data_IF_474519096116
#
_entry.id   IF_474519096116
#
_cell.length_a   1.000
_cell.length_b   1.000
_cell.length_c   1.000
_cell.angle_alpha   90.00
_cell.angle_beta   90.00
_cell.angle_gamma   90.00
#
_symmetry.space_group_name_H-M   'P 1'
#
loop_
_entity.id
_entity.type
_entity.pdbx_description
1 polymer ?
#
# COMPACT_ATOMS: atom_id res chain seq x y z
N UNK A 1 7.21 0.81 27.28
CA UNK A 1 7.01 -0.85 27.17
C UNK A 1 6.53 -1.08 25.73
N UNK A 2 6.92 -2.40 25.15
CA UNK A 2 6.49 -2.75 24.10
C UNK A 2 4.92 -3.72 23.96
N UNK A 3 4.26 -2.81 22.84
CA UNK A 3 3.15 -3.62 22.96
C UNK A 3 2.40 -5.40 22.50
N UNK A 4 1.27 -5.81 23.40
CA UNK A 4 1.31 -7.15 23.11
C UNK A 4 1.49 -7.24 21.29
N UNK A 5 1.12 -6.72 20.55
CA UNK A 5 1.07 -6.70 19.02
C UNK A 5 1.98 -6.89 18.24
N UNK A 6 3.27 -6.02 18.80
CA UNK A 6 4.54 -5.89 18.17
C UNK A 6 5.29 -6.60 19.23
N UNK A 7 5.29 -7.50 20.09
CA UNK A 7 6.01 -8.74 20.57
C UNK A 7 5.71 -10.09 20.03
N UNK A 8 4.01 -9.81 19.48
CA UNK A 8 3.59 -11.10 19.25
C UNK A 8 4.03 -11.21 17.62
N UNK A 9 4.31 -9.77 17.12
CA UNK A 9 5.09 -9.85 15.45
C UNK A 9 6.31 -10.59 15.31
N UNK A 10 7.26 -9.92 16.54
CA UNK A 10 8.42 -9.97 16.55
C UNK A 10 9.34 -11.41 16.91
N UNK A 11 7.70 -12.11 17.49
CA UNK A 11 8.36 -13.83 18.24
C UNK A 11 7.75 -14.44 17.02
N UNK A 12 6.70 -14.19 16.08
CA UNK A 12 6.64 -15.22 14.87
C UNK A 12 7.57 -15.03 13.77
N UNK A 13 8.63 -13.64 13.55
CA UNK A 13 9.26 -13.49 12.46
C UNK A 13 10.52 -14.31 13.10
N UNK A 14 11.14 -14.20 14.14
CA UNK A 14 12.28 -14.87 14.83
C UNK A 14 12.00 -16.04 14.58
N UNK A 15 10.55 -16.91 15.13
CA UNK A 15 11.00 -18.09 14.96
C UNK A 15 10.32 -19.11 13.63
N UNK A 16 9.81 -18.05 12.62
CA UNK A 16 9.09 -18.92 11.49
C UNK A 16 10.34 -18.19 10.39
N UNK A 17 10.52 -17.02 10.02
CA UNK A 17 10.93 -16.37 9.06
C UNK A 17 12.90 -16.09 8.95
N UNK A 18 12.93 -15.28 9.75
CA UNK A 18 14.50 -14.91 10.07
C UNK A 18 15.39 -16.12 10.09
N UNK A 19 15.04 -17.26 10.70
CA UNK A 19 16.29 -18.78 10.37
C UNK A 19 16.43 -18.85 9.04
N UNK A 20 15.22 -18.54 7.95
CA UNK A 20 15.39 -19.23 6.53
C UNK A 20 15.66 -18.22 5.71
N UNK A 21 15.65 -16.72 6.00
CA UNK A 21 15.25 -15.82 5.22
C UNK A 21 16.78 -15.31 4.02
N UNK A 22 16.57 -15.64 3.06
CA UNK A 22 17.72 -15.26 2.02
C UNK A 22 17.57 -14.03 1.35
N UNK A 23 18.53 -12.80 1.44
CA UNK A 23 18.76 -11.98 1.19
C UNK A 23 18.39 -12.05 -0.40
N UNK A 24 17.90 -10.96 -0.93
CA UNK A 24 17.23 -10.71 -2.66
C UNK A 24 18.26 -10.48 -3.12
N UNK A 25 18.52 -10.44 -4.61
CA UNK A 25 19.14 -9.47 -5.70
C UNK A 25 19.34 -8.34 -5.16
N UNK A 26 20.44 -7.81 -5.60
CA UNK A 26 20.71 -5.66 -5.39
C UNK A 26 19.69 -5.10 -6.23
N UNK A 27 18.68 -3.84 -5.48
CA UNK A 27 17.96 -3.67 -6.31
C UNK A 27 18.02 -2.79 -7.60
N UNK A 28 19.54 -2.53 -7.87
CA UNK A 28 19.90 -1.91 -8.93
C UNK A 28 19.86 -3.03 -10.06
N UNK A 29 20.60 -4.31 -9.54
CA UNK A 29 20.35 -5.43 -10.46
C UNK A 29 18.64 -5.99 -11.25
N UNK A 30 17.86 -5.38 -9.70
CA UNK A 30 16.25 -5.71 -9.86
C UNK A 30 15.71 -4.83 -11.16
N UNK A 31 16.10 -3.74 -10.79
CA UNK A 31 15.64 -2.88 -11.65
C UNK A 31 16.21 -2.97 -13.20
N UNK A 32 17.00 -3.38 -13.08
CA UNK A 32 18.16 -3.06 -14.67
C UNK A 32 17.35 -4.22 -15.28
N UNK A 33 17.20 -5.27 -14.76
CA UNK A 33 16.10 -6.93 -15.33
C UNK A 33 14.83 -6.17 -15.72
N UNK A 34 13.89 -5.40 -14.89
CA UNK A 34 12.67 -5.27 -15.16
C UNK A 34 12.71 -3.90 -16.11
N UNK A 35 13.64 -3.37 -16.31
CA UNK A 35 13.99 -2.26 -17.36
C UNK A 35 13.79 -3.16 -19.02
N UNK A 36 14.51 -4.26 -18.80
CA UNK A 36 15.05 -4.78 -19.86
C UNK A 36 13.88 -5.83 -20.32
N UNK A 37 13.20 -6.02 -19.26
CA UNK A 37 11.90 -7.57 -19.79
C UNK A 37 10.52 -6.90 -19.93
N UNK A 38 10.43 -5.27 -19.19
CA UNK A 38 9.26 -5.06 -19.27
C UNK A 38 8.06 -6.07 -18.64
N UNK A 39 8.39 -6.83 -17.91
CA UNK A 39 7.63 -7.41 -17.10
C UNK A 39 7.10 -6.92 -15.64
N UNK A 40 7.55 -5.83 -15.02
CA UNK A 40 7.59 -5.23 -13.67
C UNK A 40 6.07 -4.89 -13.61
N UNK A 41 6.03 -4.88 -12.27
CA UNK A 41 3.90 -4.74 -11.74
C UNK A 41 4.23 -3.74 -10.42
N UNK A 42 3.15 -2.80 -10.30
CA UNK A 42 3.08 -2.43 -9.58
C UNK A 42 1.95 -2.57 -9.27
N UNK A 43 1.07 -3.01 -7.79
CA UNK A 43 -0.04 -3.87 -7.78
C UNK A 43 -0.49 -2.47 -6.25
N UNK A 44 -1.09 -1.59 -6.75
CA UNK A 44 -1.92 -0.12 -5.82
C UNK A 44 -3.09 -0.82 -5.76
N UNK A 45 -3.36 -1.12 -3.97
CA UNK A 45 -4.64 -1.48 -3.29
C UNK A 45 -4.96 -1.34 -2.33
N UNK A 46 -5.87 -1.48 -1.51
CA UNK A 46 -6.73 -0.77 -0.30
C UNK A 46 -5.55 -1.55 0.91
N UNK A 47 -5.31 -0.73 1.94
CA UNK A 47 -4.70 -0.91 3.15
C UNK A 47 -5.55 -1.79 4.27
N UNK A 48 -6.86 -2.44 3.80
CA UNK A 48 -7.99 -3.27 4.40
C UNK A 48 -6.85 -4.50 4.77
N UNK A 49 -7.13 -4.58 6.17
CA UNK A 49 -6.24 -5.88 6.88
C UNK A 49 -6.98 -7.22 6.43
N UNK A 50 -8.35 -7.45 5.76
CA UNK A 50 -8.66 -8.46 5.52
C UNK A 50 -8.26 -8.98 3.70
N UNK A 51 -8.09 -7.84 2.97
CA UNK A 51 -7.21 -7.75 1.62
C UNK A 51 -5.77 -8.17 1.96
N UNK A 52 -5.83 -9.17 0.90
CA UNK A 52 -3.91 -9.46 1.01
C UNK A 52 -3.56 -10.02 -0.42
N UNK A 53 -3.13 -8.55 -1.12
CA UNK A 53 -3.03 -8.74 -2.37
C UNK A 53 -1.79 -9.87 -2.92
N UNK A 54 -0.64 -9.88 -2.08
CA UNK A 54 0.17 -11.53 -2.52
C UNK A 54 -0.51 -12.97 -2.62
N UNK A 55 -1.35 -13.14 -1.76
CA UNK A 55 -2.21 -14.09 -2.16
C UNK A 55 -3.62 -14.27 -2.74
N UNK A 56 -3.84 -13.17 -2.86
CA UNK A 56 -5.29 -13.25 -3.82
C UNK A 56 -4.65 -12.95 -4.93
N UNK A 57 -3.44 -12.92 -5.51
CA UNK A 57 -3.01 -12.63 -6.87
C UNK A 57 -2.18 -13.96 -7.26
N UNK A 58 -1.63 -14.61 -6.27
CA UNK A 58 -1.11 -15.90 -6.43
C UNK A 58 0.30 -15.44 -6.84
N UNK A 59 0.88 -14.02 -5.91
CA UNK A 59 2.46 -13.24 -6.65
C UNK A 59 3.41 -14.22 -5.53
N UNK A 60 4.34 -14.59 -6.34
CA UNK A 60 5.58 -15.64 -5.94
C UNK A 60 6.87 -14.68 -6.61
N UNK A 61 8.20 -14.97 -6.55
CA UNK A 61 9.97 -14.52 -6.54
C UNK A 61 9.64 -14.57 -8.09
N UNK A 62 8.85 -15.39 -9.20
CA UNK A 62 9.47 -15.02 -10.56
C UNK A 62 8.78 -13.95 -11.09
N UNK A 63 7.50 -13.67 -10.42
CA UNK A 63 6.98 -11.99 -10.51
C UNK A 63 7.77 -11.22 -10.28
N UNK A 64 8.40 -9.75 -10.98
CA UNK A 64 8.63 -9.00 -9.68
C UNK A 64 7.43 -7.53 -9.68
N UNK A 65 7.07 -8.04 -8.78
CA UNK A 65 5.39 -7.34 -8.23
C UNK A 65 5.91 -6.30 -6.95
N UNK A 66 5.56 -4.95 -7.62
CA UNK A 66 5.78 -4.32 -6.14
C UNK A 66 4.36 -3.84 -5.87
N UNK A 67 4.63 -4.01 -3.89
CA UNK A 67 2.84 -3.36 -3.27
C UNK A 67 3.22 -2.21 -3.53
N UNK A 68 1.53 -1.09 -3.45
CA UNK A 68 1.56 0.02 -3.08
C UNK A 68 0.36 0.00 -2.43
N UNK A 69 0.40 0.26 -0.99
CA UNK A 69 -0.94 0.35 -0.30
C UNK A 69 -1.50 1.54 0.53
N UNK A 70 -2.64 1.93 -0.07
CA UNK A 70 -3.28 3.40 0.91
C UNK A 70 -4.99 3.04 1.19
N UNK A 71 -5.40 3.75 2.05
CA UNK A 71 -6.83 3.75 2.25
C UNK A 71 -7.98 3.79 0.97
N UNK A 72 -8.45 2.75 0.75
CA UNK A 72 -9.27 2.66 -0.35
C UNK A 72 -8.08 2.68 -1.84
N UNK A 73 -7.20 2.14 -1.39
CA UNK A 73 -6.56 1.92 -3.16
C UNK A 73 -6.64 3.23 -3.71
N UNK A 74 -6.27 4.24 -3.76
CA UNK A 74 -6.99 5.53 -4.42
C UNK A 74 -5.40 6.00 -5.25
N UNK A 75 -5.15 6.09 -6.24
CA UNK A 75 -4.40 6.54 -7.54
C UNK A 75 -3.95 7.74 -7.08
N UNK A 76 -4.70 8.47 -6.80
CA UNK A 76 -4.10 9.98 -6.47
C UNK A 76 -2.86 10.35 -5.44
N UNK A 77 -3.79 9.56 -4.35
CA UNK A 77 -2.40 9.60 -3.31
C UNK A 77 -1.01 8.47 -3.10
N UNK A 78 -1.11 7.33 -4.44
CA UNK A 78 -0.15 6.70 -4.95
C UNK A 78 0.35 7.46 -6.04
N UNK A 79 0.55 8.47 -6.64
CA UNK A 79 1.28 9.11 -7.78
C UNK A 79 2.77 9.57 -7.59
N UNK A 80 2.71 9.97 -6.45
CA UNK A 80 4.07 10.51 -6.15
C UNK A 80 5.04 9.36 -6.34
N UNK A 81 4.88 8.36 -5.21
CA UNK A 81 5.16 6.64 -5.36
C UNK A 81 5.24 5.97 -6.73
N UNK A 82 3.91 6.08 -7.43
CA UNK A 82 4.29 5.48 -9.15
C UNK A 82 5.35 5.94 -9.66
N UNK A 83 5.01 7.27 -9.55
CA UNK A 83 6.34 7.97 -10.57
C UNK A 83 7.85 7.87 -10.28
N UNK A 84 7.91 7.72 -8.90
CA UNK A 84 9.57 7.33 -8.22
C UNK A 84 9.17 5.43 -9.08
N UNK A 85 8.57 4.68 -8.65
CA UNK A 85 8.80 3.21 -9.32
C UNK A 85 8.80 3.72 -10.93
N UNK A 86 8.17 4.20 -11.62
CA UNK A 86 8.23 4.58 -13.17
C UNK A 86 9.54 4.47 -13.70
N UNK A 87 10.03 5.68 -12.81
CA UNK A 87 11.91 6.12 -12.63
C UNK A 87 12.38 4.81 -12.59
N UNK A 88 12.66 4.91 -11.12
CA UNK A 88 13.60 3.55 -11.53
C UNK A 88 13.44 2.21 -12.19
N UNK A 89 11.99 1.33 -11.88
CA UNK A 89 11.95 -0.11 -12.71
C UNK A 89 11.29 0.06 -13.76
N UNK A 90 10.70 0.95 -14.64
CA UNK A 90 9.84 1.36 -15.95
C UNK A 90 8.73 0.10 -16.11
N UNK A 91 8.23 -0.20 -14.71
CA UNK A 91 7.12 -1.13 -15.26
C UNK A 91 6.57 -1.38 -16.20
N UNK A 92 5.86 -2.42 -16.63
CA UNK A 92 5.21 -2.13 -17.96
C UNK A 92 3.72 -2.40 -17.74
N UNK A 93 3.73 -2.53 -16.13
CA UNK A 93 1.90 -3.23 -15.98
C UNK A 93 1.30 -2.28 -13.88
N UNK A 94 0.65 -1.78 -13.97
CA UNK A 94 0.22 -1.07 -12.93
C UNK A 94 -1.41 -1.96 -12.94
N UNK A 95 -1.50 -2.73 -11.57
CA UNK A 95 -3.12 -3.03 -11.13
C UNK A 95 -3.55 -1.83 -10.43
N UNK A 96 -4.71 -2.30 -10.07
CA UNK A 96 -5.49 -1.23 -9.33
C UNK A 96 -6.58 -1.88 -8.51
N UNK A 97 -6.19 -2.36 -7.43
CA UNK A 97 -7.35 -3.50 -6.65
C UNK A 97 -7.46 -2.84 -5.67
N UNK A 98 -9.02 -2.37 -5.81
CA UNK A 98 -10.61 -2.33 -4.49
C UNK A 98 -10.48 -3.52 -4.33
N UNK A 99 -11.78 -3.37 -2.94
CA UNK A 99 -12.52 -4.09 -2.71
C UNK A 99 -13.84 -3.57 -2.01
N UNK A 100 -14.89 -4.77 -1.97
CA UNK A 100 -16.16 -4.02 -1.64
C UNK A 100 -16.35 -4.34 -0.06
N UNK A 101 -17.14 -3.38 0.43
CA UNK A 101 -17.50 -3.43 1.99
C UNK A 101 -16.10 -2.46 2.39
N UNK A 102 -15.28 -1.72 1.33
CA UNK A 102 -14.27 -0.73 1.81
C UNK A 102 -14.87 0.35 3.17
N UNK A 103 -13.90 0.69 3.95
CA UNK A 103 -14.17 1.43 4.89
C UNK A 103 -14.11 3.37 4.03
N UNK A 104 -14.21 2.94 3.09
CA UNK A 104 -14.15 4.42 2.03
C UNK A 104 -15.87 4.42 1.68
N UNK A 105 -16.32 3.85 1.35
CA UNK A 105 -17.35 3.46 0.88
C UNK A 105 -18.78 3.22 2.23
N UNK A 106 -18.01 3.44 3.74
CA UNK A 106 -18.92 3.66 4.75
C UNK A 106 -18.65 5.11 5.41
N UNK A 107 -17.35 5.83 5.34
CA UNK A 107 -16.80 6.89 5.96
C UNK A 107 -16.68 8.05 4.86
N UNK A 108 -17.34 9.25 4.67
CA UNK A 108 -17.47 10.27 4.28
C UNK A 108 -16.14 11.69 4.14
N UNK A 109 -15.74 11.88 3.16
CA UNK A 109 -14.55 13.20 3.80
C UNK A 109 -15.42 13.82 4.75
N UNK A 110 -16.15 14.19 4.61
CA UNK A 110 -17.12 15.06 5.82
C UNK A 110 -16.96 14.99 7.56
N UNK A 111 -16.74 13.06 7.63
CA UNK A 111 -16.68 13.03 8.67
C UNK A 111 -15.29 12.51 9.17
N UNK A 112 -14.79 12.22 8.34
CA UNK A 112 -12.87 12.61 8.48
C UNK A 112 -12.39 13.32 8.48
N UNK A 113 -12.80 14.80 8.41
CA UNK A 113 -12.33 15.91 7.91
C UNK A 113 -12.90 16.23 9.98
N UNK A 114 -13.97 16.15 10.29
CA UNK A 114 -14.93 16.15 11.73
C UNK A 114 -13.87 15.91 12.76
N UNK A 115 -13.24 14.21 12.38
CA UNK A 115 -12.95 13.24 13.63
C UNK A 115 -11.77 13.95 13.73
N UNK A 116 -11.01 14.74 12.57
CA UNK A 116 -9.53 15.06 12.72
C UNK A 116 -9.53 16.58 12.95
N UNK A 117 -10.57 17.33 13.43
CA UNK A 117 -10.70 18.70 14.03
C UNK A 117 -10.72 18.35 15.37
N UNK A 118 -11.79 17.09 15.78
CA UNK A 118 -11.89 17.26 17.16
C UNK A 118 -10.25 16.81 18.01
N UNK A 119 -9.49 15.80 16.95
CA UNK A 119 -8.20 15.79 17.16
C UNK A 119 -7.16 16.66 17.83
N UNK A 120 -7.08 17.83 16.47
CA UNK A 120 -6.29 18.68 15.99
C UNK A 120 -7.21 20.03 15.78
N UNK A 121 -7.72 20.59 16.62
CA UNK A 121 -8.43 22.00 16.14
C UNK A 121 -7.88 22.78 15.84
N UNK A 122 -5.97 23.10 15.72
CA UNK A 122 -5.72 23.95 14.95
C UNK A 122 -5.08 24.01 13.47
N UNK A 123 -5.42 23.13 13.22
CA UNK A 123 -4.99 22.68 11.52
C UNK A 123 -6.19 22.60 10.90
N UNK A 124 -7.23 23.69 11.36
CA UNK A 124 -8.75 23.83 10.45
C UNK A 124 -8.59 23.96 8.34
N UNK A 125 -7.73 24.83 8.38
CA UNK A 125 -7.57 25.03 7.32
C UNK A 125 -6.76 23.89 6.17
N UNK A 126 -6.29 23.41 6.31
CA UNK A 126 -5.42 22.11 6.25
C UNK A 126 -6.26 21.00 5.88
N UNK A 127 -7.01 20.58 7.10
CA UNK A 127 -8.14 19.37 7.35
C UNK A 127 -9.09 19.78 5.91
N UNK A 128 -9.51 21.16 5.95
CA UNK A 128 -10.48 21.09 5.08
C UNK A 128 -10.21 21.33 3.64
N UNK A 129 -9.06 21.48 3.11
CA UNK A 129 -8.11 21.40 1.99
C UNK A 129 -7.88 20.14 1.32
N UNK A 130 -7.97 19.07 2.38
CA UNK A 130 -7.84 17.81 2.03
C UNK A 130 -9.00 16.49 1.43
N UNK A 131 -8.58 16.22 0.45
CA UNK A 131 -9.36 15.23 -0.01
C UNK A 131 -9.28 13.43 0.34
N UNK A 132 -9.70 12.67 0.86
CA UNK A 132 -9.72 11.63 1.75
C UNK A 132 -10.05 10.01 0.30
N UNK A 133 -10.77 10.63 -0.53
CA UNK A 133 -11.35 9.83 -1.14
C UNK A 133 -12.30 8.73 -0.76
N UNK A 134 -13.08 9.36 -0.51
CA UNK A 134 -14.78 8.63 -0.56
C UNK A 134 -15.10 8.42 -1.39
N UNK A 135 -16.03 6.84 -1.91
CA UNK A 135 -16.83 6.08 -2.59
C UNK A 135 -18.10 6.75 -2.26
N UNK A 136 -19.39 7.77 -3.15
CA UNK A 136 -20.29 8.58 -3.28
C UNK A 136 -21.24 7.20 -3.55
N UNK A 137 -21.10 6.20 -4.89
CA UNK A 137 -22.30 5.34 -5.21
C UNK A 137 -21.35 4.02 -5.54
N UNK A 138 -21.67 2.88 -4.09
CA UNK A 138 -21.12 1.52 -4.13
C UNK A 138 -22.62 1.05 -4.17
#
# INVERSE_FOLDING_TARGET
MVSKPLAEMLARNLSKFAPTYQAPPGLMQLATKIRASGEGVVVLSCSDPRLNPYQILGLDSSLPATMVRNAGGRAFDAIRTLSVLQTIGRPGTIVVMHHTDCGMSHFHDADVKRALLEINPDAGELIQSMEFGEIKNG
#
